data_IF_192540761682
#
_entry.id   IF_192540761682
#
_cell.length_a   1.000
_cell.length_b   1.000
_cell.length_c   1.000
_cell.angle_alpha   90.00
_cell.angle_beta   90.00
_cell.angle_gamma   90.00
#
_symmetry.space_group_name_H-M   'P 1'
#
loop_
_entity.id
_entity.type
_entity.pdbx_description
1 polymer ?
#
# COMPACT_ATOMS: atom_id res chain seq x y z
N UNK A 1 2.30 4.55 3.60
CA UNK A 1 2.33 3.62 2.52
C UNK A 1 3.97 3.73 2.88
N UNK A 2 4.92 3.72 2.61
CA UNK A 2 6.09 3.78 2.38
C UNK A 2 6.73 3.64 4.11
N UNK A 3 6.24 4.03 4.64
CA UNK A 3 6.76 3.99 6.47
C UNK A 3 6.08 2.38 6.80
N UNK A 4 5.29 1.94 6.23
CA UNK A 4 4.84 0.63 6.24
C UNK A 4 5.44 -0.54 5.16
N UNK A 5 6.46 0.22 4.58
CA UNK A 5 7.51 -0.94 3.55
C UNK A 5 6.79 -1.01 2.70
N UNK A 6 5.53 -0.34 2.08
CA UNK A 6 5.23 -0.37 0.62
C UNK A 6 5.48 0.93 -0.34
N UNK A 7 5.80 0.23 -1.67
CA UNK A 7 6.43 1.53 -2.26
C UNK A 7 5.01 1.39 -3.88
N UNK A 8 4.42 2.74 -3.66
CA UNK A 8 3.34 3.01 -4.59
C UNK A 8 4.44 3.61 -5.71
N UNK A 9 3.74 3.86 -6.90
CA UNK A 9 4.02 4.54 -7.58
C UNK A 9 3.70 6.41 -7.10
N UNK A 10 4.23 7.12 -7.27
CA UNK A 10 4.83 8.66 -6.19
C UNK A 10 3.92 9.43 -6.92
N UNK A 11 2.77 8.94 -7.74
CA UNK A 11 2.02 10.54 -8.25
C UNK A 11 0.84 9.23 -8.66
N UNK A 12 -0.28 10.38 -8.17
CA UNK A 12 -2.03 10.00 -8.29
C UNK A 12 -2.38 9.95 -9.57
N UNK A 13 -1.52 9.95 -10.72
CA UNK A 13 -1.80 10.18 -12.15
C UNK A 13 -0.85 8.79 -12.70
N UNK A 14 -0.47 7.73 -12.23
CA UNK A 14 0.32 6.92 -12.55
C UNK A 14 -0.46 5.53 -12.34
N UNK A 15 -0.97 4.93 -13.01
CA UNK A 15 -1.45 3.41 -13.00
C UNK A 15 -0.32 2.30 -12.19
N UNK A 16 -0.79 1.67 -11.17
CA UNK A 16 -0.23 0.77 -10.18
C UNK A 16 -0.35 -0.71 -11.41
N UNK A 17 0.55 -1.46 -10.78
CA UNK A 17 1.03 -3.14 -11.28
C UNK A 17 1.18 -3.69 -10.53
N UNK A 18 0.37 -5.15 -10.80
CA UNK A 18 1.14 -6.05 -9.76
C UNK A 18 1.62 -7.33 -10.57
N UNK A 19 1.95 -8.28 -10.42
CA UNK A 19 3.08 -9.14 -11.20
C UNK A 19 2.29 -10.52 -10.20
N UNK A 20 3.01 -11.75 -11.30
CA UNK A 20 2.22 -13.38 -10.50
C UNK A 20 3.31 -13.43 -9.39
N UNK A 21 4.19 -12.78 -8.65
CA UNK A 21 4.94 -13.09 -7.69
C UNK A 21 4.10 -12.49 -6.05
N UNK A 22 3.82 -11.75 -6.51
CA UNK A 22 2.45 -11.42 -6.03
C UNK A 22 1.24 -12.34 -5.06
N UNK A 23 1.73 -13.08 -3.70
CA UNK A 23 0.85 -14.11 -3.38
C UNK A 23 -0.74 -13.29 -2.62
N UNK A 24 -1.38 -14.31 -1.87
CA UNK A 24 -1.96 -13.77 -1.29
C UNK A 24 -1.80 -12.92 0.16
N UNK A 25 -0.21 -13.82 0.73
CA UNK A 25 -0.04 -13.23 2.23
C UNK A 25 0.89 -11.06 1.69
N UNK A 26 1.35 -11.45 0.30
CA UNK A 26 1.46 -10.40 -0.13
C UNK A 26 0.50 -8.71 -0.05
N UNK A 27 -0.86 -9.28 -0.47
CA UNK A 27 -1.94 -8.71 -0.72
C UNK A 27 -2.61 -8.31 0.50
N UNK A 28 -2.51 -9.32 1.64
CA UNK A 28 -2.75 -9.04 2.68
C UNK A 28 -2.16 -7.76 3.93
N UNK A 29 -1.23 -8.55 3.47
CA UNK A 29 0.55 -6.96 4.38
C UNK A 29 0.10 -5.63 3.89
N UNK A 30 -0.42 -5.84 2.24
CA UNK A 30 -0.77 -4.52 2.10
C UNK A 30 -1.89 -4.07 2.06
N UNK A 31 -2.61 -4.60 2.44
CA UNK A 31 -4.32 -4.11 3.32
C UNK A 31 -4.19 -3.65 4.74
N UNK A 32 -3.30 -4.38 5.40
CA UNK A 32 -3.06 -4.14 6.81
C UNK A 32 -2.08 -2.50 6.76
N UNK A 33 -1.29 -2.97 6.09
CA UNK A 33 -0.76 -1.26 5.76
C UNK A 33 -1.14 -0.11 5.20
N UNK A 34 -2.23 -0.58 4.34
CA UNK A 34 -3.34 0.46 4.30
C UNK A 34 -3.97 0.92 5.16
N UNK A 35 -4.72 0.18 6.02
CA UNK A 35 -5.29 0.23 7.29
C UNK A 35 -4.82 1.50 8.41
N UNK A 36 -3.30 1.05 8.48
CA UNK A 36 -2.38 1.87 9.15
C UNK A 36 -2.59 3.08 8.79
N UNK A 37 -2.49 3.44 7.71
CA UNK A 37 -1.90 4.64 6.91
C UNK A 37 -3.22 5.77 6.37
N UNK A 38 -4.37 5.17 6.26
CA UNK A 38 -5.81 5.93 6.20
C UNK A 38 -5.94 6.16 7.48
N UNK A 39 -5.62 5.64 8.58
CA UNK A 39 -5.98 5.78 9.98
C UNK A 39 -5.25 6.97 10.83
N UNK A 40 -3.90 7.42 10.24
CA UNK A 40 -3.25 7.95 10.34
C UNK A 40 -3.21 9.70 9.58
N UNK A 41 -4.13 9.47 8.63
CA UNK A 41 -4.77 10.25 7.83
C UNK A 41 -5.66 11.40 8.54
N UNK A 42 -6.68 10.79 9.48
CA UNK A 42 -7.73 10.56 10.36
C UNK A 42 -7.08 11.56 11.38
N UNK A 43 -5.86 10.75 11.91
CA UNK A 43 -5.06 11.44 13.55
C UNK A 43 -4.70 12.78 13.19
N UNK A 44 -4.45 13.30 11.95
CA UNK A 44 -3.71 14.44 11.93
C UNK A 44 -5.02 15.19 11.91
#
# INVERSE_FOLDING_TARGET
>A
MLEQVIYLAPSAFETAFMSLTHNEEDIDCTLQATDIAFASLIAQ
#
